data_IF_290531019583
#
_entry.id   IF_290531019583
#
_cell.length_a   1.000
_cell.length_b   1.000
_cell.length_c   1.000
_cell.angle_alpha   90.00
_cell.angle_beta   90.00
_cell.angle_gamma   90.00
#
_symmetry.space_group_name_H-M   'P 1'
#
loop_
_entity.id
_entity.type
_entity.pdbx_description
1 polymer ?
#
# COMPACT_ATOMS: atom_id res chain seq x y z
N UNK A 1 -24.07 0.12 -11.51
CA UNK A 1 -25.36 1.12 -10.55
C UNK A 1 -25.33 -0.50 -9.21
N UNK A 2 -23.89 -0.92 -9.07
CA UNK A 2 -23.64 -1.77 -7.75
C UNK A 2 -22.81 -1.08 -6.96
N UNK A 3 -22.32 0.21 -7.75
CA UNK A 3 -21.09 0.90 -6.51
C UNK A 3 -21.74 2.16 -5.22
N UNK A 4 -23.07 2.30 -5.48
CA UNK A 4 -23.84 2.77 -4.17
C UNK A 4 -24.14 2.05 -3.02
N UNK A 5 -23.60 0.64 -3.21
CA UNK A 5 -24.18 0.00 -2.15
C UNK A 5 -22.58 -0.45 -0.89
N UNK A 6 -21.45 -1.06 -2.25
CA UNK A 6 -20.83 -1.27 -1.21
C UNK A 6 -19.32 0.18 -0.99
N UNK A 7 -19.99 1.13 -1.64
CA UNK A 7 -19.38 2.84 -1.01
C UNK A 7 -18.33 2.66 -2.16
N UNK A 8 -17.26 0.97 -2.77
CA UNK A 8 -15.96 1.71 -3.88
C UNK A 8 -16.48 0.73 -4.82
N UNK A 9 -16.45 1.68 -6.07
CA UNK A 9 -16.16 0.36 -7.51
C UNK A 9 -15.90 -1.03 -7.34
N UNK A 10 -16.27 -2.20 -7.43
CA UNK A 10 -15.37 -3.82 -7.34
C UNK A 10 -14.69 -3.68 -8.25
N UNK A 11 -14.79 -3.18 -9.64
CA UNK A 11 -13.59 -3.42 -10.74
C UNK A 11 -12.41 -2.86 -10.42
N UNK A 12 -12.75 -1.72 -9.97
CA UNK A 12 -11.26 -0.69 -9.33
C UNK A 12 -10.87 -1.12 -7.86
N UNK A 13 -11.90 -1.62 -7.42
CA UNK A 13 -11.23 -2.70 -6.04
C UNK A 13 -10.17 -3.60 -6.22
N UNK A 14 -10.50 -4.29 -7.31
CA UNK A 14 -9.84 -5.75 -7.70
C UNK A 14 -8.32 -5.10 -8.07
N UNK A 15 -8.00 -4.42 -9.04
CA UNK A 15 -7.11 -3.40 -9.15
C UNK A 15 -6.66 -3.00 -8.06
N UNK A 16 -7.08 -2.46 -7.30
CA UNK A 16 -6.43 -1.70 -5.84
C UNK A 16 -5.19 -2.66 -4.99
N UNK A 17 -6.19 -3.98 -5.05
CA UNK A 17 -5.63 -4.66 -4.08
C UNK A 17 -4.75 -5.73 -4.88
N UNK A 18 -4.72 -5.45 -6.62
CA UNK A 18 -3.50 -6.06 -7.03
C UNK A 18 -1.88 -5.29 -7.22
N UNK A 19 -2.89 -4.06 -6.75
CA UNK A 19 -1.44 -2.92 -6.76
C UNK A 19 -0.73 -3.22 -5.19
N UNK A 20 -1.76 -3.50 -4.24
CA UNK A 20 -0.67 -3.47 -2.85
C UNK A 20 -0.18 -4.99 -3.13
N UNK A 21 -0.43 -5.78 -3.61
CA UNK A 21 0.16 -7.26 -3.47
C UNK A 21 1.70 -7.00 -4.52
N UNK A 22 1.41 -6.35 -5.75
CA UNK A 22 2.64 -5.83 -6.71
C UNK A 22 3.95 -5.02 -5.40
N UNK A 23 3.12 -3.98 -5.09
CA UNK A 23 4.24 -3.28 -4.15
C UNK A 23 4.46 -4.38 -2.99
N UNK A 24 3.64 -4.85 -2.16
CA UNK A 24 4.39 -5.76 -1.23
C UNK A 24 5.18 -7.14 -1.63
N UNK A 25 5.11 -7.42 -2.98
CA UNK A 25 6.25 -8.39 -3.89
C UNK A 25 7.41 -7.21 -3.87
N UNK A 26 7.37 -5.86 -4.27
CA UNK A 26 8.41 -5.45 -4.74
C UNK A 26 8.43 -5.28 -6.37
N UNK A 27 7.40 -5.16 -6.66
CA UNK A 27 7.24 -5.34 -8.21
C UNK A 27 7.07 -4.02 -8.88
N UNK A 28 8.07 -3.31 -8.72
CA UNK A 28 7.72 -1.74 -9.10
C UNK A 28 6.90 -1.12 -10.59
N UNK A 29 7.37 -1.79 -11.81
CA UNK A 29 6.85 -1.86 -13.01
C UNK A 29 5.36 -2.17 -12.73
N UNK A 30 5.05 -3.44 -12.07
CA UNK A 30 3.88 -3.65 -12.46
C UNK A 30 2.74 -2.91 -11.68
N UNK A 31 3.23 -2.13 -10.45
CA UNK A 31 2.44 -1.09 -9.56
C UNK A 31 2.65 0.07 -10.75
N UNK A 32 3.68 0.32 -11.55
CA UNK A 32 3.32 1.81 -11.91
C UNK A 32 2.32 1.18 -13.13
N UNK A 33 2.70 0.26 -13.57
CA UNK A 33 1.22 -0.07 -14.87
C UNK A 33 -0.24 0.10 -14.24
N UNK A 34 -0.38 -0.48 -13.42
CA UNK A 34 -1.54 -0.93 -12.18
C UNK A 34 -1.95 0.34 -11.91
N UNK A 35 -1.24 1.41 -11.61
CA UNK A 35 -1.70 2.91 -10.91
C UNK A 35 -1.92 3.70 -12.10
N UNK A 36 -1.24 3.33 -13.07
CA UNK A 36 -2.08 4.16 -14.07
C UNK A 36 -3.31 4.00 -14.87
N UNK A 37 -3.24 2.51 -14.57
CA UNK A 37 -5.12 2.20 -14.86
C UNK A 37 -5.83 2.68 -14.42
N UNK A 38 -5.82 2.44 -13.21
CA UNK A 38 -6.39 3.21 -12.35
C UNK A 38 -6.67 4.73 -11.94
N UNK A 39 -5.43 5.19 -12.51
CA UNK A 39 -5.47 6.96 -12.68
C UNK A 39 -6.89 7.01 -14.01
N UNK A 40 -6.46 6.62 -15.12
CA UNK A 40 -7.15 6.71 -15.88
C UNK A 40 -8.70 6.34 -16.02
N UNK A 41 -8.74 5.11 -14.90
CA UNK A 41 -10.90 5.01 -14.79
C UNK A 41 -10.72 6.14 -13.80
N UNK A 42 -10.09 6.33 -13.33
CA UNK A 42 -10.77 7.67 -11.91
C UNK A 42 -11.16 8.75 -12.44
N UNK A 43 -10.17 9.25 -13.73
CA UNK A 43 -10.61 10.87 -14.05
C UNK A 43 -11.63 11.26 -14.12
N UNK A 44 -12.60 10.14 -14.71
CA UNK A 44 -14.67 10.70 -14.55
C UNK A 44 -14.86 9.78 -13.67
N UNK A 45 -14.72 9.50 -12.59
CA UNK A 45 -15.04 8.26 -11.86
C UNK A 45 -15.68 9.43 -10.65
N UNK A 46 -18.08 9.14 -10.33
CA UNK A 46 -18.56 10.03 -9.96
C UNK A 46 -18.19 9.89 -8.44
N UNK A 47 -18.11 9.18 -7.73
CA UNK A 47 -18.14 8.36 -6.76
C UNK A 47 -16.78 9.01 -5.79
N UNK A 48 -16.70 9.50 -5.11
CA UNK A 48 -15.93 10.60 -4.06
C UNK A 48 -14.54 9.31 -3.38
N UNK A 49 -15.67 8.48 -2.91
CA UNK A 49 -14.84 7.14 -1.96
C UNK A 49 -13.83 6.26 -3.02
N UNK A 50 -14.76 5.63 -4.26
CA UNK A 50 -13.42 5.33 -4.85
C UNK A 50 -12.42 6.15 -5.93
N UNK A 51 -12.70 7.00 -5.87
CA UNK A 51 -11.85 8.37 -6.08
C UNK A 51 -10.44 8.01 -5.22
N UNK A 52 -11.18 8.74 -4.16
CA UNK A 52 -10.15 8.84 -2.80
C UNK A 52 -9.14 7.83 -2.43
N UNK A 53 -10.23 5.92 -2.57
CA UNK A 53 -9.45 5.11 -2.25
C UNK A 53 -8.45 4.47 -3.69
N UNK A 54 -8.84 4.71 -4.42
CA UNK A 54 -7.53 4.97 -5.49
C UNK A 54 -6.42 5.01 -5.45
N UNK A 55 -6.43 6.92 -5.24
CA UNK A 55 -5.60 7.31 -4.75
C UNK A 55 -4.19 7.18 -3.60
N UNK A 56 -5.31 6.45 -2.52
CA UNK A 56 -4.65 6.24 -1.46
C UNK A 56 -3.79 5.00 -1.96
N UNK A 57 -4.25 3.85 -2.53
CA UNK A 57 -3.93 2.29 -2.40
C UNK A 57 -3.12 2.29 -3.55
N UNK A 58 -3.20 3.12 -4.94
CA UNK A 58 -2.43 3.17 -6.02
C UNK A 58 -1.22 3.57 -6.00
N UNK A 59 -1.28 4.91 -5.41
CA UNK A 59 -0.26 5.96 -5.06
C UNK A 59 0.38 5.92 -4.24
N UNK A 60 -0.15 6.61 -3.08
CA UNK A 60 0.34 7.43 -2.02
C UNK A 60 1.10 5.98 -1.07
N UNK A 61 0.00 5.49 -0.92
CA UNK A 61 0.52 4.15 -0.14
C UNK A 61 1.87 3.23 -0.87
N UNK A 62 1.60 2.92 -1.98
CA UNK A 62 2.98 2.18 -2.76
C UNK A 62 4.66 3.11 -2.53
N UNK A 63 4.07 4.43 -3.30
CA UNK A 63 5.17 5.55 -2.48
C UNK A 63 5.37 5.35 -1.34
N UNK A 64 4.79 5.38 -0.24
CA UNK A 64 4.94 5.44 0.99
C UNK A 64 5.89 4.25 1.04
N UNK A 65 5.77 3.04 0.84
CA UNK A 65 6.25 1.64 0.94
C UNK A 65 7.89 1.40 0.43
N UNK A 66 7.83 2.29 -0.99
CA UNK A 66 9.15 2.43 -1.47
C UNK A 66 9.69 3.39 -1.19
N UNK A 67 9.63 4.62 -0.48
CA UNK A 67 10.36 5.34 0.17
C UNK A 67 10.61 6.27 -0.93
N UNK A 68 9.62 6.90 -1.64
CA UNK A 68 9.41 7.70 -3.04
C UNK A 68 9.08 9.04 -1.54
N UNK A 69 9.58 9.51 -0.99
CA UNK A 69 9.23 10.48 0.07
C UNK A 69 8.37 11.90 -0.24
N UNK A 70 9.80 12.21 -1.40
CA UNK A 70 8.79 13.43 -2.27
C UNK A 70 7.45 13.26 -2.81
N UNK A 71 7.42 12.23 -3.45
CA UNK A 71 5.59 12.14 -4.13
C UNK A 71 5.05 11.87 -3.00
N UNK A 72 5.30 10.87 -2.16
CA UNK A 72 4.72 10.48 -1.39
C UNK A 72 3.79 11.95 -0.28
N UNK A 73 4.73 12.67 0.09
CA UNK A 73 4.91 14.08 0.71
C UNK A 73 3.25 14.54 -0.06
N UNK A 74 4.31 15.37 -1.43
CA UNK A 74 2.73 16.19 -2.57
C UNK A 74 1.51 15.46 -2.33
N UNK A 75 1.05 13.87 -2.91
CA UNK A 75 0.32 13.16 -3.00
C UNK A 75 -0.46 12.69 -1.72
N UNK A 76 -0.05 12.48 -0.33
CA UNK A 76 -1.01 12.54 0.59
C UNK A 76 -1.48 14.20 0.77
N UNK A 77 -0.79 15.13 0.59
CA UNK A 77 -1.40 16.50 0.77
C UNK A 77 -2.91 17.00 -0.36
N UNK A 78 -2.53 16.71 -1.35
CA UNK A 78 -3.35 16.17 -2.85
C UNK A 78 -4.85 15.39 -2.29
N UNK A 79 -4.05 14.60 -1.64
CA UNK A 79 -5.34 12.90 -0.81
C UNK A 79 -5.78 13.70 -0.03
N UNK A 80 -5.60 14.00 1.30
CA UNK A 80 -5.47 15.29 2.46
C UNK A 80 -6.79 16.06 1.87
N UNK A 81 -6.54 16.88 1.17
CA UNK A 81 -7.21 18.20 0.45
C UNK A 81 -8.65 17.64 -0.19
N UNK A 82 -8.56 16.74 -1.27
CA UNK A 82 -9.16 16.12 -1.69
C UNK A 82 -10.84 15.33 -0.81
N UNK A 83 -9.77 15.00 0.10
CA UNK A 83 -10.64 13.96 0.94
C UNK A 83 -11.68 14.96 2.23
N UNK A 84 -11.22 16.49 2.03
CA UNK A 84 -11.72 17.60 2.92
C UNK A 84 -12.96 17.79 2.38
N UNK A 85 -12.54 17.95 0.71
CA UNK A 85 -13.56 19.05 0.35
C UNK A 85 -14.92 17.48 0.02
N UNK A 86 -14.55 16.65 -0.33
CA UNK A 86 -15.19 15.47 -0.60
C UNK A 86 -16.13 14.87 0.79
N UNK A 87 -15.87 15.16 2.13
CA UNK A 87 -16.08 14.50 3.01
C UNK A 87 -15.57 13.07 3.24
N UNK A 88 -14.45 12.61 2.75
CA UNK A 88 -14.01 11.13 3.26
C UNK A 88 -13.09 10.63 4.22
N UNK A 89 -13.48 10.98 5.12
CA UNK A 89 -12.87 11.36 6.37
C UNK A 89 -11.53 9.97 6.67
N UNK A 90 -12.33 8.58 6.42
CA UNK A 90 -11.64 7.55 6.90
C UNK A 90 -10.12 7.50 5.74
N UNK A 91 -10.21 7.82 4.55
CA UNK A 91 -9.12 8.34 3.65
C UNK A 91 -8.63 9.42 4.04
N UNK A 92 -8.86 10.76 4.19
CA UNK A 92 -8.26 11.16 4.84
C UNK A 92 -7.20 11.37 5.79
N UNK A 93 -7.81 10.99 7.21
CA UNK A 93 -6.70 10.21 8.35
C UNK A 93 -5.71 9.66 7.68
N UNK A 94 -5.96 8.12 6.50
CA UNK A 94 -4.64 7.25 5.93
C UNK A 94 -3.41 8.19 5.81
N UNK A 95 -3.89 9.60 4.59
CA UNK A 95 -3.19 10.45 4.01
C UNK A 95 -2.36 11.37 5.21
N UNK A 96 -3.12 11.87 6.30
CA UNK A 96 -2.61 12.73 6.87
C UNK A 96 -1.22 11.52 7.80
N UNK A 97 -1.77 10.44 8.45
CA UNK A 97 -0.95 9.49 9.06
C UNK A 97 0.24 9.27 7.88
N UNK A 98 -0.03 8.98 6.45
CA UNK A 98 1.25 8.70 5.60
C UNK A 98 2.30 10.04 5.52
N UNK A 99 1.37 10.92 5.16
CA UNK A 99 2.22 12.63 5.26
C UNK A 99 3.41 12.75 6.93
N UNK A 100 2.55 12.49 8.35
CA UNK A 100 3.19 12.79 9.29
C UNK A 100 4.22 11.81 9.05
N UNK A 101 4.03 10.51 8.90
CA UNK A 101 4.93 9.36 9.03
C UNK A 101 6.41 9.76 7.89
N UNK A 102 6.39 10.43 7.05
CA UNK A 102 7.10 11.32 5.77
C UNK A 102 7.69 11.80 6.11
N UNK A 103 7.30 13.26 6.41
CA UNK A 103 7.98 14.40 7.04
C UNK A 103 9.30 14.09 8.11
N UNK A 104 8.59 12.86 9.20
CA UNK A 104 9.56 12.20 10.27
C UNK A 104 10.58 11.60 10.21
N UNK A 105 10.35 10.42 8.77
CA UNK A 105 11.33 10.03 8.15
C UNK A 105 12.45 11.12 7.41
N UNK A 106 12.11 12.13 6.86
CA UNK A 106 12.93 13.01 6.75
C UNK A 106 14.11 13.45 7.50
N UNK A 107 13.16 13.84 8.61
CA UNK A 107 14.49 14.78 9.76
C UNK A 107 13.04 14.40 11.47
N UNK A 108 13.67 13.12 11.84
CA UNK A 108 13.34 12.75 12.82
C UNK A 108 13.51 13.55 13.94
N UNK A 109 12.78 14.86 14.18
CA UNK A 109 12.46 15.84 15.24
C UNK A 109 11.83 15.86 16.24
N UNK A 110 11.61 16.11 17.19
CA UNK A 110 10.52 15.92 18.43
C UNK A 110 9.05 16.42 17.52
N UNK A 111 9.21 17.42 17.06
CA UNK A 111 7.94 18.21 16.45
C UNK A 111 7.87 16.77 15.34
N UNK A 112 7.69 16.33 14.68
CA UNK A 112 7.31 15.65 13.49
C UNK A 112 6.73 14.01 13.96
N UNK A 113 7.74 13.49 15.01
CA UNK A 113 7.74 12.46 15.96
C UNK A 113 5.93 12.66 16.80
N UNK A 114 6.19 13.81 17.67
CA UNK A 114 4.69 14.09 17.89
C UNK A 114 3.68 14.21 17.28
N UNK A 115 3.58 14.69 15.97
CA UNK A 115 2.46 14.76 14.53
C UNK A 115 2.14 13.36 14.29
N UNK A 116 3.49 12.38 14.30
CA UNK A 116 3.11 10.79 13.96
C UNK A 116 2.00 10.24 15.18
N UNK A 117 2.14 10.49 16.56
CA UNK A 117 1.49 9.65 17.97
C UNK A 117 0.14 10.85 17.81
N UNK A 118 -0.22 12.37 17.16
CA UNK A 118 -1.29 12.94 17.47
C UNK A 118 -1.62 12.29 16.39
N UNK A 119 -1.56 12.05 15.18
CA UNK A 119 -2.16 11.22 14.09
C UNK A 119 -2.57 9.71 14.34
N UNK A 120 -1.85 8.85 14.89
CA UNK A 120 -2.10 7.83 15.38
C UNK A 120 -3.40 8.07 16.36
N UNK A 121 -3.26 8.34 17.53
CA UNK A 121 -4.44 8.45 18.28
C UNK A 121 -5.80 9.28 18.15
N UNK A 122 -5.42 10.24 17.12
CA UNK A 122 -6.69 10.57 16.06
C UNK A 122 -7.35 9.31 15.49
N UNK A 123 -6.60 8.58 15.04
CA UNK A 123 -7.33 7.41 14.66
C UNK A 123 -7.82 6.47 15.81
N UNK A 124 -7.09 5.65 16.23
CA UNK A 124 -8.03 5.46 17.80
C UNK A 124 -9.06 5.88 17.82
N UNK A 125 -9.71 6.97 18.40
CA UNK A 125 -10.61 7.63 19.03
C UNK A 125 -11.85 7.16 18.05
N UNK A 126 -11.67 6.49 17.07
CA UNK A 126 -12.73 6.37 15.98
C UNK A 126 -13.07 4.62 15.34
N UNK A 127 -11.86 3.88 16.53
CA UNK A 127 -11.92 2.66 15.62
C UNK A 127 -12.03 2.01 14.90
N UNK A 128 -11.03 3.25 13.91
CA UNK A 128 -10.41 2.58 12.58
C UNK A 128 -8.73 1.80 13.07
N UNK A 129 -8.26 1.17 12.90
CA UNK A 129 -7.37 -0.04 13.11
C UNK A 129 -6.35 -0.39 11.75
N UNK A 130 -6.82 -0.07 10.79
CA UNK A 130 -6.57 -0.46 9.06
C UNK A 130 -4.80 -0.05 8.83
N UNK A 131 -3.80 -0.47 9.02
CA UNK A 131 -2.46 -0.23 8.92
C UNK A 131 -1.94 0.24 9.97
N UNK A 132 -2.17 0.11 11.36
CA UNK A 132 -2.10 0.62 12.13
C UNK A 132 -0.49 -0.39 13.30
N UNK A 133 -0.32 -1.05 12.39
CA UNK A 133 1.13 -2.06 12.60
C UNK A 133 1.96 -0.99 11.65
N UNK A 134 1.83 -0.99 10.41
CA UNK A 134 2.66 -0.09 9.70
C UNK A 134 3.22 1.43 10.11
N UNK A 135 1.90 1.85 10.66
CA UNK A 135 2.41 3.44 10.96
C UNK A 135 3.00 3.49 12.92
N UNK A 136 2.58 2.04 13.68
CA UNK A 136 3.04 2.10 14.72
C UNK A 136 4.94 1.82 14.58
N UNK A 137 4.95 0.83 13.89
CA UNK A 137 6.31 0.45 13.28
C UNK A 137 7.23 1.58 12.65
N UNK A 138 6.53 2.81 12.05
CA UNK A 138 7.13 3.83 11.45
C UNK A 138 7.80 4.99 12.54
N UNK A 139 6.91 5.07 13.40
CA UNK A 139 7.05 5.72 14.27
C UNK A 139 8.12 5.34 15.53
N UNK A 140 8.36 4.00 15.31
CA UNK A 140 9.62 2.78 16.22
C UNK A 140 11.07 3.33 15.15
N UNK A 141 10.75 2.90 14.40
CA UNK A 141 11.71 3.32 13.04
C UNK A 141 12.38 4.76 13.46
N UNK A 142 11.36 6.63 13.29
CA UNK A 142 11.86 7.34 13.84
C UNK A 142 12.54 8.08 15.12
N UNK A 143 11.92 7.28 16.06
CA UNK A 143 12.40 7.15 17.32
C UNK A 143 13.64 6.20 17.62
N UNK A 144 13.91 5.58 16.97
CA UNK A 144 15.47 5.20 16.50
C UNK A 144 16.79 6.43 15.91
N UNK A 145 15.90 6.63 14.49
CA UNK A 145 16.58 7.55 14.00
C UNK A 145 17.01 8.97 15.43
N UNK A 146 15.93 9.56 15.57
CA UNK A 146 16.13 10.58 17.02
C UNK A 146 16.81 10.03 18.07
N UNK A 147 17.19 8.66 17.97
CA UNK A 147 18.13 8.04 19.64
C UNK A 147 17.75 7.68 20.34
N UNK A 148 16.44 7.87 20.47
CA UNK A 148 15.39 7.62 21.63
C UNK A 148 14.76 6.26 21.64
N UNK A 149 16.07 5.61 22.12
CA UNK A 149 15.75 3.67 22.09
C UNK A 149 14.51 3.34 22.86
N UNK A 150 14.33 4.20 23.89
CA UNK A 150 13.46 3.41 25.20
C UNK A 150 12.38 3.89 24.29
N UNK A 151 12.15 4.89 23.43
CA UNK A 151 10.86 5.18 23.19
C UNK A 151 10.56 4.68 21.90
N UNK A 152 11.39 4.07 21.47
CA UNK A 152 11.46 3.07 20.34
C UNK A 152 10.96 1.85 20.53
N UNK A 153 11.39 1.49 21.76
CA UNK A 153 11.06 0.01 22.26
C UNK A 153 9.55 0.28 22.77
N UNK A 154 9.34 1.48 23.53
CA UNK A 154 7.64 1.36 23.72
C UNK A 154 6.59 0.78 22.32
N UNK A 155 7.06 1.68 21.24
CA UNK A 155 6.08 2.10 20.04
C UNK A 155 6.31 0.25 19.37
N UNK A 156 7.25 -0.61 19.49
CA UNK A 156 7.88 -1.61 19.04
C UNK A 156 6.97 -2.36 20.00
N UNK A 157 7.03 -3.05 20.98
CA UNK A 157 5.99 -3.14 22.30
C UNK A 157 4.24 -3.08 21.44
N UNK A 158 3.89 -1.88 21.97
CA UNK A 158 2.86 -1.22 21.39
C UNK A 158 2.10 -2.10 19.79
N UNK A 159 3.20 -2.16 18.86
CA UNK A 159 2.70 -2.76 17.48
C UNK A 159 2.61 -4.18 17.84
N UNK A 160 3.25 -5.02 18.53
CA UNK A 160 3.29 -6.47 18.76
C UNK A 160 2.17 -6.52 20.12
N UNK A 161 1.66 -5.30 20.44
CA UNK A 161 0.30 -5.75 21.66
C UNK A 161 -0.91 -5.58 20.65
N UNK A 162 -0.63 -4.67 19.70
CA UNK A 162 -1.87 -4.19 18.53
C UNK A 162 -2.09 -5.71 17.42
N UNK A 163 -1.12 -6.38 17.03
CA UNK A 163 -1.09 -7.37 16.30
C UNK A 163 -1.78 -8.63 17.04
N UNK A 164 -0.98 -8.35 18.53
CA UNK A 164 -2.12 -9.58 18.86
C UNK A 164 -3.26 -9.37 19.72
N UNK A 165 -3.72 -8.48 19.42
CA UNK A 165 -5.28 -8.19 19.62
C UNK A 165 -6.41 -8.26 18.53
N UNK A 166 -5.65 -7.22 17.20
CA UNK A 166 -6.02 -7.34 15.72
C UNK A 166 -6.20 -9.10 14.94
N UNK A 167 -4.89 -9.49 15.09
CA UNK A 167 -4.50 -10.54 14.68
C UNK A 167 -4.11 -10.22 13.20
N UNK A 168 -3.51 -8.56 12.41
CA UNK A 168 -3.36 -8.14 11.85
C UNK A 168 -1.54 -8.60 11.68
N UNK A 169 -1.31 -9.59 10.83
CA UNK A 169 -0.09 -9.79 10.50
C UNK A 169 0.79 -9.63 9.10
N UNK A 170 0.11 -8.86 8.83
CA UNK A 170 1.15 -8.27 7.10
C UNK A 170 2.29 -7.61 7.94
N UNK A 171 2.69 -7.22 8.79
CA UNK A 171 3.63 -5.76 9.00
C UNK A 171 4.37 -7.07 10.15
N UNK A 172 4.34 -7.72 10.57
CA UNK A 172 4.51 -8.52 11.92
C UNK A 172 5.79 -8.62 11.65
N UNK A 173 6.74 -9.24 9.85
CA UNK A 173 8.11 -8.98 9.98
C UNK A 173 8.77 -7.70 10.42
N UNK A 174 8.12 -6.87 10.32
CA UNK A 174 8.68 -5.15 10.08
C UNK A 174 9.27 -4.69 11.83
N UNK A 175 8.47 -5.51 12.64
CA UNK A 175 8.07 -5.26 14.08
C UNK A 175 9.18 -6.14 14.63
N UNK A 176 9.17 -7.30 14.45
CA UNK A 176 10.65 -7.83 14.76
C UNK A 176 11.87 -7.29 13.68
N UNK A 177 11.84 -6.92 13.09
CA UNK A 177 13.46 -6.30 12.58
C UNK A 177 13.68 -4.84 13.24
N UNK A 178 12.93 -4.37 13.68
CA UNK A 178 12.86 -3.10 14.36
C UNK A 178 12.92 -3.74 16.29
N UNK A 179 12.25 -4.67 16.34
CA UNK A 179 12.68 -5.07 18.00
C UNK A 179 14.49 -5.88 18.03
N UNK A 180 14.78 -6.20 17.07
CA UNK A 180 16.48 -6.06 16.48
C UNK A 180 17.20 -5.27 16.78
N UNK A 181 16.77 -4.28 16.18
CA UNK A 181 17.45 -2.94 15.98
C UNK A 181 17.32 -2.29 17.43
N UNK A 182 16.21 -2.26 18.10
CA UNK A 182 16.01 -1.56 19.76
C UNK A 182 17.31 -2.31 20.13
N UNK A 183 17.17 -3.80 20.46
CA UNK A 183 17.75 -4.37 21.29
C UNK A 183 19.41 -4.51 21.01
N UNK A 184 19.96 -3.81 19.35
CA UNK A 184 21.22 -3.85 19.24
C UNK A 184 21.96 -2.42 19.56
N UNK A 185 20.89 -1.61 19.17
CA UNK A 185 21.30 -0.23 20.34
C UNK A 185 20.83 -0.01 21.89
N UNK A 186 21.07 -0.76 22.87
CA UNK A 186 21.06 -0.90 23.95
C UNK A 186 22.29 -0.61 24.46
N UNK A 187 22.48 0.13 25.91
CA UNK A 187 23.63 0.35 26.68
C UNK A 187 24.69 -1.31 26.58
N UNK A 188 23.57 -2.12 27.07
CA UNK A 188 24.27 -3.42 26.61
C UNK A 188 23.19 -4.62 25.39
N UNK A 189 23.60 -4.62 24.50
CA UNK A 189 23.25 -5.14 23.60
C UNK A 189 22.51 -6.82 23.25
N UNK A 190 21.64 -6.69 23.45
CA UNK A 190 20.83 -8.13 23.75
C UNK A 190 20.94 -8.82 22.53
N UNK A 191 21.81 -9.70 22.46
CA UNK A 191 21.70 -10.43 20.62
C UNK A 191 20.51 -11.60 20.61
N UNK A 192 19.92 -11.61 21.59
CA UNK A 192 19.10 -12.97 21.53
C UNK A 192 17.74 -12.22 21.23
N UNK A 193 17.92 -11.19 21.29
CA UNK A 193 16.14 -10.58 20.52
C UNK A 193 16.61 -10.23 18.77
N UNK A 194 18.17 -10.62 18.70
CA UNK A 194 18.24 -9.96 17.01
C UNK A 194 18.35 -11.50 16.89
N UNK A 195 16.90 -11.83 15.87
CA UNK A 195 16.89 -13.28 15.29
C UNK A 195 17.77 -13.72 14.42
N UNK A 196 18.86 -14.68 14.48
CA UNK A 196 19.27 -15.06 13.68
C UNK A 196 18.38 -15.55 12.47
N UNK A 197 19.70 -15.39 11.43
CA UNK A 197 18.90 -15.55 9.74
C UNK A 197 18.55 -16.97 9.82
N UNK A 198 18.47 -17.61 10.75
CA UNK A 198 18.43 -19.21 10.71
C UNK A 198 17.39 -19.79 11.42
N UNK A 199 16.06 -19.08 12.61
CA UNK A 199 15.51 -19.15 13.26
C UNK A 199 14.34 -19.99 12.39
N UNK A 200 13.45 -21.11 13.10
CA UNK A 200 12.49 -22.24 12.13
C UNK A 200 11.36 -21.95 11.44
N UNK A 201 11.43 -20.99 12.07
CA UNK A 201 9.23 -20.12 12.22
C UNK A 201 9.43 -19.41 10.69
N UNK A 202 10.65 -18.80 10.44
CA UNK A 202 10.10 -18.17 8.95
C UNK A 202 10.38 -19.89 7.81
N UNK A 203 11.00 -20.77 7.90
CA UNK A 203 11.83 -21.62 7.20
C UNK A 203 10.10 -22.50 6.37
N UNK A 204 9.42 -22.71 7.79
CA UNK A 204 8.24 -23.01 7.27
C UNK A 204 7.09 -22.58 6.54
N UNK A 205 7.82 -20.88 5.77
CA UNK A 205 6.99 -20.30 5.28
C UNK A 205 7.85 -20.37 4.17
N UNK A 206 7.91 -21.06 3.05
CA UNK A 206 8.97 -21.19 2.12
C UNK A 206 8.47 -20.04 0.76
N UNK A 207 9.11 -18.78 1.21
CA UNK A 207 9.42 -17.46 0.37
C UNK A 207 10.71 -16.95 0.77
N UNK A 208 10.92 -16.61 -0.24
CA UNK A 208 12.84 -16.05 -1.09
C UNK A 208 12.85 -15.32 0.41
N UNK A 209 14.10 -15.29 0.94
CA UNK A 209 14.27 -13.92 1.80
C UNK A 209 14.04 -12.44 0.33
N UNK A 210 13.82 -11.93 0.86
CA UNK A 210 13.68 -10.51 0.33
C UNK A 210 15.09 -9.95 1.09
N UNK A 211 15.72 -10.04 -0.39
CA UNK A 211 16.48 -9.42 -0.62
C UNK A 211 16.07 -7.40 -0.82
N UNK A 212 14.71 -7.69 -0.60
CA UNK A 212 14.39 -6.35 -1.32
C UNK A 212 14.08 -5.40 0.04
N UNK A 213 14.21 -5.52 0.96
CA UNK A 213 14.46 -4.78 2.45
C UNK A 213 15.68 -4.22 2.80
N UNK A 214 16.92 -4.56 2.18
CA UNK A 214 18.30 -3.70 1.83
C UNK A 214 17.60 -2.26 1.33
N UNK A 215 17.38 -1.62 2.05
CA UNK A 215 17.64 -0.02 1.52
C UNK A 215 18.72 0.43 1.39
N UNK A 216 19.40 0.17 0.16
CA UNK A 216 20.46 1.04 -0.31
C UNK A 216 19.84 2.49 -0.99
N UNK A 217 20.02 3.12 -1.25
CA UNK A 217 19.23 4.54 -2.14
C UNK A 217 19.97 3.90 -3.43
N UNK A 218 19.56 3.29 -4.03
CA UNK A 218 20.01 3.26 -5.89
C UNK A 218 19.43 4.58 -6.13
N UNK A 219 20.03 5.45 -6.56
CA UNK A 219 19.66 6.46 -7.27
C UNK A 219 18.64 5.83 -8.07
N UNK A 220 16.85 6.74 -8.51
CA UNK A 220 16.27 6.20 -9.19
C UNK A 220 16.41 7.65 -9.92
N UNK A 221 17.43 7.40 -11.36
CA UNK A 221 17.15 8.64 -11.98
C UNK A 221 15.95 9.08 -12.90
N UNK A 222 15.97 10.27 -12.33
CA UNK A 222 14.92 11.30 -12.96
C UNK A 222 14.06 11.14 -14.38
N UNK A 223 13.54 10.47 -14.98
CA UNK A 223 13.03 10.24 -15.90
C UNK A 223 12.53 11.68 -16.07
N UNK A 224 13.14 13.15 -16.21
CA UNK A 224 12.54 14.06 -17.32
C UNK A 224 11.19 13.91 -17.91
N UNK A 225 10.56 14.33 -17.38
CA UNK A 225 9.30 14.15 -18.83
C UNK A 225 9.10 15.94 -19.04
N UNK A 226 9.58 16.28 -20.02
CA UNK A 226 9.98 17.38 -20.53
C UNK A 226 9.02 17.29 -21.79
N UNK A 227 7.25 17.89 -21.26
CA UNK A 227 6.31 18.38 -22.11
C UNK A 227 6.44 18.96 -23.39
N UNK A 228 6.88 18.13 -24.13
CA UNK A 228 6.74 19.21 -25.45
C UNK A 228 5.67 19.87 -26.02
N UNK A 229 6.02 21.71 -26.39
CA UNK A 229 5.30 23.09 -26.43
C UNK A 229 4.51 22.11 -27.67
N UNK A 230 3.40 23.04 -28.04
CA UNK A 230 2.39 22.96 -29.37
C UNK A 230 3.36 23.52 -30.23
N UNK A 231 3.26 22.72 -31.33
CA UNK A 231 4.29 23.00 -32.60
C UNK A 231 3.82 21.69 -33.95
N UNK A 232 2.96 22.63 -34.46
CA UNK A 232 2.22 22.08 -35.56
C UNK A 232 2.96 21.86 -37.27
N UNK A 233 3.22 20.31 -36.93
CA UNK A 233 3.84 19.79 -38.51
C UNK A 233 2.63 18.71 -38.96
N UNK A 234 2.66 18.32 -40.67
CA UNK A 234 0.94 17.89 -40.73
C UNK A 234 1.43 16.85 -41.22
N UNK A 235 -0.30 16.05 -41.53
CA UNK A 235 -0.65 14.95 -42.00
C UNK A 235 0.77 14.55 -42.95
N UNK A 236 0.66 13.11 -43.15
CA UNK A 236 0.09 12.11 -43.90
C UNK A 236 0.73 10.45 -43.83
N UNK A 237 -0.32 9.44 -44.30
CA UNK A 237 -0.24 7.95 -44.50
C UNK A 237 0.58 7.21 -43.74
N UNK A 238 0.00 6.66 -42.52
CA UNK A 238 0.06 4.62 -42.20
C UNK A 238 -0.92 4.14 -43.11
N UNK A 239 0.72 3.57 -43.98
CA UNK A 239 -0.01 2.34 -44.76
C UNK A 239 -0.16 1.01 -43.97
N UNK A 240 -1.17 0.27 -43.74
CA UNK A 240 -1.19 -0.83 -43.47
C UNK A 240 -0.20 -2.63 -43.95
N UNK A 241 -0.15 -2.73 -42.92
CA UNK A 241 0.14 -4.25 -42.99
C UNK A 241 1.41 -4.55 -41.70
N UNK A 242 1.05 -5.67 -40.88
CA UNK A 242 1.03 -7.21 -41.29
C UNK A 242 0.12 -8.14 -40.07
N UNK A 243 -0.44 -8.63 -40.38
CA UNK A 243 -1.05 -9.65 -39.78
C UNK A 243 -1.07 -11.12 -40.86
N UNK A 244 -0.48 -12.59 -40.65
CA UNK A 244 -1.48 -13.83 -40.62
C UNK A 244 -1.49 -14.50 -39.73
N UNK A 245 -2.35 -14.90 -39.34
CA UNK A 245 -2.83 -16.32 -38.84
C UNK A 245 -3.82 -17.22 -39.45
N UNK A 246 -3.06 -18.03 -40.18
CA UNK A 246 -3.83 -18.80 -40.51
C UNK A 246 -4.06 -19.93 -39.30
N UNK A 247 -5.53 -20.06 -39.15
CA UNK A 247 -6.07 -20.81 -38.72
C UNK A 247 -7.06 -22.10 -39.37
N UNK A 248 -6.46 -22.89 -39.37
CA UNK A 248 -7.15 -24.06 -39.71
C UNK A 248 -7.69 -24.90 -38.50
N UNK A 249 -9.18 -25.28 -39.13
CA UNK A 249 -9.40 -26.20 -38.03
C UNK A 249 -9.05 -27.96 -37.98
N UNK A 250 -9.42 -28.23 -36.59
CA UNK A 250 -9.61 -29.44 -36.12
C UNK A 250 -10.51 -29.67 -34.72
N UNK A 251 -11.80 -30.60 -35.37
CA UNK A 251 -12.58 -30.86 -34.02
C UNK A 251 -11.96 -31.92 -32.77
N UNK A 252 -12.51 -31.29 -32.06
CA UNK A 252 -12.34 -32.12 -30.74
C UNK A 252 -12.47 -32.15 -29.30
N UNK A 253 -14.40 -32.66 -29.35
CA UNK A 253 -15.03 -32.95 -28.31
C UNK A 253 -14.76 -32.80 -26.78
N UNK A 254 -15.44 -31.78 -26.34
CA UNK A 254 -15.66 -31.93 -24.54
C UNK A 254 -17.37 -32.19 -24.51
N UNK A 255 -17.60 -32.68 -23.31
CA UNK A 255 -18.67 -33.28 -22.70
C UNK A 255 -19.58 -31.88 -21.54
N UNK A 256 -20.67 -31.51 -22.08
CA UNK A 256 -21.36 -30.98 -21.15
C UNK A 256 -21.74 -31.78 -19.80
N UNK A 257 -20.92 -31.27 -18.91
CA UNK A 257 -21.59 -31.42 -17.16
C UNK A 257 -22.34 -30.80 -17.08
N UNK A 258 -23.87 -30.71 -16.93
CA UNK A 258 -24.51 -30.68 -16.69
C UNK A 258 -24.98 -30.33 -15.15
N UNK A 259 -24.76 -29.35 -14.53
CA UNK A 259 -24.67 -28.92 -13.37
C UNK A 259 -26.60 -28.65 -12.86
N UNK A 260 -27.27 -29.23 -12.10
CA UNK A 260 -28.48 -28.71 -11.69
C UNK A 260 -28.26 -28.64 -10.60
N UNK A 261 -28.83 -27.51 -10.33
CA UNK A 261 -29.41 -26.49 -8.98
C UNK A 261 -30.96 -26.56 -8.34
N UNK A 262 -30.63 -27.00 -7.23
CA UNK A 262 -32.12 -27.41 -6.80
C UNK A 262 -33.00 -26.04 -6.39
N UNK A 263 -34.32 -26.18 -7.45
CA UNK A 263 -35.06 -24.92 -6.64
C UNK A 263 -35.20 -24.69 -5.29
N UNK A 264 -35.96 -23.32 -4.48
CA UNK A 264 -37.03 -22.69 -3.47
C UNK A 264 -37.03 -23.67 -2.23
N UNK A 265 -36.75 -22.31 -1.21
CA UNK A 265 -37.36 -22.41 0.15
C UNK A 265 -38.09 -21.62 0.01
N UNK A 266 -39.58 -21.86 0.53
CA UNK A 266 -41.07 -20.96 1.20
C UNK A 266 -40.36 -20.36 1.93
N UNK A 267 -40.92 -18.55 1.76
CA UNK A 267 -41.34 -17.71 2.70
C UNK A 267 -42.69 -17.54 3.50
N UNK A 268 -42.72 -17.72 4.68
CA UNK A 268 -43.55 -17.79 5.53
C UNK A 268 -43.80 -16.94 6.20
N UNK A 269 -44.37 -15.49 6.17
CA UNK A 269 -44.40 -14.41 6.77
C UNK A 269 -45.68 -15.10 8.04
N UNK A 270 -44.86 -14.27 9.68
CA UNK A 270 -45.63 -13.91 10.38
C UNK A 270 -45.22 -13.11 11.24
#
# INVERSE_FOLDING_TARGET
MLSSWFGIDPGLNVLYWKTMALALLGQYEGVAKSSEQVRSELLNHGNAHTVAAGNFYTIVWPQFLFGNLDACESDAVALVTYCGERKVEHLKRNGVLCHACVRARREPTDENIATIRQALDSNRTRDAHLFESVFVAQLAECLLKAGNTVAAEAAVREGFAFVGRSGEQFWLAELHRLDGLVALKQPQPDLSRVEPASSPQWRLRGSRTPECWNFEPRQISRVSHTRPALGSIPARCWSNSWFPLQMQSSLGTYATLAISWPRRFPVTYW
#
